data_IF_846371268421
#
_entry.id   IF_846371268421
#
_cell.length_a   1.000
_cell.length_b   1.000
_cell.length_c   1.000
_cell.angle_alpha   90.00
_cell.angle_beta   90.00
_cell.angle_gamma   90.00
#
_symmetry.space_group_name_H-M   'P 1'
#
loop_
_entity.id
_entity.type
_entity.pdbx_description
1 polymer ?
#
# COMPACT_ATOMS: atom_id res chain seq x y z
N UNK A 1 5.06 20.01 -11.39
CA UNK A 1 4.48 19.19 -11.03
C UNK A 1 3.92 18.85 -9.78
N UNK A 2 3.16 18.35 -9.24
CA UNK A 2 2.95 18.06 -7.65
C UNK A 2 3.44 16.71 -7.51
N UNK A 3 4.46 16.45 -6.53
CA UNK A 3 5.48 14.76 -6.57
C UNK A 3 4.55 13.71 -6.67
N UNK A 4 4.84 12.90 -7.45
CA UNK A 4 4.23 11.60 -7.18
C UNK A 4 4.06 10.69 -6.27
N UNK A 5 4.81 11.52 -5.03
CA UNK A 5 4.55 10.62 -3.76
C UNK A 5 3.18 10.65 -3.14
N UNK A 6 2.80 12.11 -3.37
CA UNK A 6 1.49 12.76 -2.67
C UNK A 6 0.45 11.48 -3.09
N UNK A 7 0.39 11.23 -4.51
CA UNK A 7 -0.78 9.96 -4.77
C UNK A 7 -0.67 8.60 -4.56
N UNK A 8 0.56 7.69 -4.17
CA UNK A 8 0.51 6.71 -3.60
C UNK A 8 0.13 6.92 -2.25
N UNK A 9 0.23 7.62 -1.15
CA UNK A 9 0.16 7.81 -0.35
C UNK A 9 -1.86 8.07 0.20
N UNK A 10 -2.25 8.55 -0.66
CA UNK A 10 -3.57 9.01 -0.85
C UNK A 10 -4.26 7.48 -0.92
N UNK A 11 -3.93 6.97 -2.24
CA UNK A 11 -4.76 5.62 -2.65
C UNK A 11 -3.91 4.71 -1.67
N UNK A 12 -3.14 4.54 -0.96
CA UNK A 12 -3.23 3.59 0.40
C UNK A 12 -4.27 3.58 1.22
N UNK A 13 -4.08 4.80 1.92
CA UNK A 13 -5.04 5.07 2.51
C UNK A 13 -6.71 4.83 2.34
N UNK A 14 -6.79 5.57 1.30
CA UNK A 14 -8.07 5.05 0.71
C UNK A 14 -8.28 3.14 0.72
N UNK A 15 -6.96 2.56 0.04
CA UNK A 15 -7.29 1.65 0.20
C UNK A 15 -7.62 0.93 1.92
N UNK A 16 -6.83 0.90 2.88
CA UNK A 16 -6.97 0.97 4.25
C UNK A 16 -7.91 1.42 4.90
N UNK A 17 -8.92 2.47 4.24
CA UNK A 17 -10.42 2.95 4.42
C UNK A 17 -11.23 1.90 4.29
N UNK A 18 -11.44 1.73 2.72
CA UNK A 18 -12.29 0.54 2.07
C UNK A 18 -12.30 -0.97 2.26
N UNK A 19 -11.59 -1.14 2.87
CA UNK A 19 -10.94 -2.62 3.36
C UNK A 19 -11.33 -2.74 4.92
N UNK A 20 -12.38 -3.84 4.99
CA UNK A 20 -12.84 -4.20 6.11
C UNK A 20 -11.89 -5.39 6.95
N UNK A 21 -11.00 -5.74 6.42
CA UNK A 21 -9.79 -6.57 6.79
C UNK A 21 -8.12 -6.04 6.71
N UNK A 22 -7.37 -6.12 7.56
CA UNK A 22 -6.15 -5.59 7.64
C UNK A 22 -5.57 -5.94 6.26
N UNK A 23 -4.86 -5.36 4.99
CA UNK A 23 -4.42 -5.21 4.04
C UNK A 23 -2.66 -5.62 4.33
N UNK A 24 -2.36 -7.12 3.49
CA UNK A 24 -0.89 -6.89 3.07
C UNK A 24 -0.47 -6.31 2.34
N UNK A 25 1.03 -5.73 1.98
CA UNK A 25 1.97 -4.40 1.24
C UNK A 25 1.62 -5.04 -0.30
N UNK A 26 1.21 -6.03 -0.60
CA UNK A 26 1.03 -6.96 -1.79
C UNK A 26 -0.42 -6.69 -2.64
N UNK A 27 -1.64 -6.77 -1.30
CA UNK A 27 -2.40 -6.10 -1.06
C UNK A 27 -2.42 -4.82 -2.32
N UNK A 28 -2.08 -4.38 -0.83
CA UNK A 28 -2.08 -2.67 -1.02
C UNK A 28 -1.29 -2.25 -2.56
N UNK A 29 -0.30 -2.54 -3.14
CA UNK A 29 0.02 -2.46 -4.08
C UNK A 29 -0.29 -2.61 -5.30
N UNK A 30 -1.69 -3.63 -5.22
CA UNK A 30 -2.64 -3.83 -6.24
C UNK A 30 -3.62 -2.92 -6.75
N UNK A 31 -4.02 -2.76 -5.50
CA UNK A 31 -5.08 -1.42 -5.37
C UNK A 31 -4.93 -0.31 -5.93
N UNK A 32 -3.46 -0.06 -5.75
CA UNK A 32 -2.63 1.18 -5.88
C UNK A 32 -2.48 1.59 -7.32
N UNK A 33 -1.69 0.04 -7.52
CA UNK A 33 -2.08 -0.12 -9.26
C UNK A 33 -3.23 0.24 -10.22
N UNK A 34 -4.45 -0.86 -9.37
CA UNK A 34 -5.82 -0.61 -10.08
C UNK A 34 -6.69 0.74 -10.06
N UNK A 35 -6.23 1.39 -9.29
CA UNK A 35 -6.73 2.94 -8.89
C UNK A 35 -5.86 4.10 -9.77
N UNK A 36 -4.96 3.62 -10.41
CA UNK A 36 -3.80 4.07 -11.05
C UNK A 36 -4.10 3.84 -12.69
N UNK A 37 -5.01 2.42 -13.30
CA UNK A 37 -5.05 2.43 -14.15
C UNK A 37 -4.08 1.80 -15.08
N UNK A 38 -2.74 1.19 -14.31
CA UNK A 38 -1.98 0.38 -14.52
C UNK A 38 -1.79 -1.48 -14.40
N UNK A 39 -1.26 -1.83 -15.25
CA UNK A 39 -1.46 -3.36 -15.95
C UNK A 39 -0.54 -3.86 -14.87
N UNK A 40 -1.45 -4.37 -14.41
CA UNK A 40 -1.40 -5.75 -13.16
C UNK A 40 -0.78 -7.06 -13.09
N UNK A 41 -0.96 -7.01 -15.05
CA UNK A 41 -0.30 -8.33 -14.85
C UNK A 41 0.95 -8.29 -15.38
N UNK A 42 1.18 -7.35 -15.80
CA UNK A 42 2.95 -7.06 -15.65
C UNK A 42 3.62 -7.39 -14.61
N UNK A 43 4.34 -8.67 -13.88
CA UNK A 43 5.09 -9.05 -13.03
C UNK A 43 5.84 -7.56 -12.27
N UNK A 44 6.68 -7.42 -12.87
CA UNK A 44 7.94 -6.34 -13.31
C UNK A 44 6.87 -4.75 -12.35
N UNK A 45 5.97 -4.83 -13.18
CA UNK A 45 5.43 -3.35 -12.42
C UNK A 45 4.61 -3.98 -11.03
N UNK A 46 3.79 -4.88 -10.71
CA UNK A 46 3.89 -5.37 -9.47
C UNK A 46 4.58 -5.33 -8.24
N UNK A 47 6.23 -5.95 -8.82
CA UNK A 47 7.08 -5.48 -8.14
C UNK A 47 7.31 -4.46 -7.92
N UNK A 48 7.50 -3.48 -8.67
CA UNK A 48 8.36 -2.47 -8.23
C UNK A 48 6.82 -1.29 -7.27
N UNK A 49 5.89 -1.87 -7.79
CA UNK A 49 4.78 -1.10 -7.21
C UNK A 49 4.94 -1.61 -5.49
N UNK A 50 4.48 -2.93 -5.46
CA UNK A 50 4.85 -3.49 -3.91
C UNK A 50 6.02 -3.07 -3.33
N UNK A 51 7.58 -2.59 -4.08
CA UNK A 51 8.51 -2.22 -3.27
C UNK A 51 8.08 -0.72 -2.67
N UNK A 52 7.18 0.17 -3.68
CA UNK A 52 7.26 1.54 -3.60
C UNK A 52 6.31 1.64 -2.67
N UNK A 53 5.62 1.06 -2.41
CA UNK A 53 4.32 0.51 -1.24
C UNK A 53 4.83 0.20 0.42
N UNK A 54 5.91 -0.46 0.14
CA UNK A 54 6.67 -0.68 1.26
C UNK A 54 7.62 0.33 1.88
N UNK A 55 8.23 1.34 0.87
CA UNK A 55 8.79 2.17 1.41
C UNK A 55 8.37 3.31 1.83
N UNK A 56 6.81 3.68 1.75
CA UNK A 56 6.23 4.40 2.10
C UNK A 56 5.56 4.01 3.78
N UNK A 57 4.94 2.58 4.02
CA UNK A 57 4.46 2.37 5.03
C UNK A 57 5.01 2.60 6.52
N UNK A 58 6.01 2.47 5.98
CA UNK A 58 7.00 2.52 7.43
C UNK A 58 6.83 4.05 8.10
N UNK A 59 7.02 5.29 7.06
CA UNK A 59 6.97 6.76 7.44
C UNK A 59 5.51 6.96 7.62
N UNK A 60 4.45 6.41 7.30
CA UNK A 60 3.08 6.76 7.44
C UNK A 60 2.83 5.64 8.81
N UNK A 61 2.96 4.89 9.48
CA UNK A 61 3.57 3.97 10.50
C UNK A 61 3.95 5.23 11.67
N UNK A 62 5.25 5.81 11.59
CA UNK A 62 5.97 6.56 11.92
C UNK A 62 4.90 7.99 12.26
N UNK A 63 3.87 8.47 11.28
CA UNK A 63 3.24 9.51 11.55
C UNK A 63 1.99 9.44 12.37
N UNK A 64 2.06 7.87 12.83
CA UNK A 64 0.15 7.51 13.21
C UNK A 64 -0.64 7.71 12.10
N UNK A 65 -0.23 7.28 10.76
CA UNK A 65 -1.35 7.16 9.87
C UNK A 65 -1.72 5.61 9.26
N UNK A 66 -1.01 5.06 9.85
CA UNK A 66 -1.48 3.54 9.60
C UNK A 66 -0.56 2.79 10.90
N UNK A 67 -1.44 1.82 11.21
CA UNK A 67 -1.18 0.38 12.12
C UNK A 67 -0.50 -0.91 10.98
N UNK A 68 0.29 -1.16 12.21
CA UNK A 68 0.93 -2.72 11.10
C UNK A 68 1.04 -3.88 12.70
N UNK A 69 0.96 -5.28 12.33
CA UNK A 69 1.27 -6.26 12.72
C UNK A 69 1.50 -7.57 11.75
N UNK A 70 2.58 -8.08 12.16
CA UNK A 70 3.31 -9.27 11.80
C UNK A 70 1.97 -10.42 11.68
N UNK A 71 1.38 -10.81 10.40
CA UNK A 71 0.31 -11.99 9.95
C UNK A 71 0.84 -13.44 10.16
N UNK A 72 0.05 -14.13 10.33
CA UNK A 72 0.26 -15.81 10.34
C UNK A 72 1.59 -16.24 9.42
N UNK A 73 1.57 -15.56 8.44
CA UNK A 73 2.37 -16.08 7.28
C UNK A 73 3.30 -15.33 7.20
N UNK A 74 3.70 -14.44 8.38
CA UNK A 74 5.17 -13.92 8.47
C UNK A 74 4.95 -12.79 7.15
N UNK A 75 3.77 -11.69 6.84
CA UNK A 75 3.26 -11.21 6.05
C UNK A 75 3.27 -9.63 7.04
N UNK A 76 3.35 -8.66 6.99
CA UNK A 76 3.08 -7.26 7.33
C UNK A 76 1.43 -7.12 6.98
N UNK A 77 0.66 -7.10 8.20
CA UNK A 77 -0.62 -6.56 7.49
C UNK A 77 -0.93 -5.16 8.10
N UNK A 78 -1.45 -4.16 7.35
CA UNK A 78 -1.89 -3.13 7.91
C UNK A 78 -3.18 -2.71 7.92
N UNK A 79 -3.95 -1.55 8.99
CA UNK A 79 -4.80 -1.18 8.55
C UNK A 79 -4.54 0.29 9.12
N UNK A 80 -5.68 1.25 8.77
CA UNK A 80 -5.74 2.57 9.34
C UNK A 80 -5.61 2.64 10.94
N UNK A 81 -5.19 3.94 11.34
CA UNK A 81 -4.74 4.30 12.59
C UNK A 81 -5.61 4.71 13.24
#
# INVERSE_FOLDING_TARGET
>A
MPRQKGKVTLYIREALRDAEEPLTTRELAYIVMHRRGMDTTDNKEVRNMAQRTARQLPDLRAKGRVRSEVGPKREMLWWLA
#
